data_IF_033104386319
#
_entry.id   IF_033104386319
#
_cell.length_a   1.000
_cell.length_b   1.000
_cell.length_c   1.000
_cell.angle_alpha   90.00
_cell.angle_beta   90.00
_cell.angle_gamma   90.00
#
_symmetry.space_group_name_H-M   'P 1'
#
loop_
_entity.id
_entity.type
_entity.pdbx_description
1 polymer ?
#
# COMPACT_ATOMS: atom_id res chain seq x y z
N UNK A 1 -69.75 59.94 -40.12
CA UNK A 1 -69.26 58.96 -39.07
C UNK A 1 -68.02 58.69 -39.34
N UNK A 2 -66.96 58.79 -38.79
CA UNK A 2 -65.48 58.89 -39.19
C UNK A 2 -65.05 57.36 -38.39
N UNK A 3 -64.66 56.75 -39.25
CA UNK A 3 -63.46 55.49 -38.64
C UNK A 3 -62.38 55.07 -39.64
N UNK A 4 -61.21 56.23 -39.75
CA UNK A 4 -59.97 56.19 -40.12
C UNK A 4 -59.64 56.95 -39.59
N UNK A 5 -58.49 56.47 -38.36
CA UNK A 5 -57.23 57.10 -37.84
C UNK A 5 -56.68 56.14 -37.11
N UNK A 6 -57.04 55.11 -37.13
CA UNK A 6 -56.22 53.97 -36.46
C UNK A 6 -54.99 53.10 -37.37
N UNK A 7 -55.41 53.18 -38.48
CA UNK A 7 -54.90 51.81 -39.63
C UNK A 7 -53.77 52.78 -40.21
N UNK A 8 -53.45 54.11 -39.79
CA UNK A 8 -52.47 55.01 -40.18
C UNK A 8 -51.27 55.22 -39.41
N UNK A 9 -52.10 54.83 -37.71
CA UNK A 9 -50.93 54.80 -36.86
C UNK A 9 -49.81 53.68 -37.05
N UNK A 10 -50.60 52.60 -36.97
CA UNK A 10 -50.16 50.86 -36.92
C UNK A 10 -49.45 50.65 -38.07
N UNK A 11 -49.92 51.78 -39.35
CA UNK A 11 -49.02 51.33 -40.44
C UNK A 11 -47.32 52.61 -40.58
N UNK A 12 -47.53 53.72 -39.63
CA UNK A 12 -46.40 54.83 -39.61
C UNK A 12 -45.70 53.49 -38.10
N UNK A 13 -46.02 53.50 -37.19
CA UNK A 13 -45.02 52.15 -36.18
C UNK A 13 -44.25 51.14 -36.76
N UNK A 14 -45.30 50.36 -37.80
CA UNK A 14 -44.68 49.31 -38.99
C UNK A 14 -43.40 50.13 -39.48
N UNK A 15 -43.73 51.14 -40.04
CA UNK A 15 -42.45 51.79 -40.77
C UNK A 15 -41.41 52.06 -40.46
N UNK A 16 -41.66 52.40 -39.01
CA UNK A 16 -40.33 53.33 -38.20
C UNK A 16 -39.71 51.93 -37.31
N UNK A 17 -40.61 50.94 -37.09
CA UNK A 17 -39.45 49.67 -36.77
C UNK A 17 -38.89 49.32 -37.87
N UNK A 18 -39.52 48.93 -39.01
CA UNK A 18 -38.85 48.67 -40.38
C UNK A 18 -37.64 49.50 -40.70
N UNK A 19 -37.86 50.95 -40.54
CA UNK A 19 -36.57 51.64 -40.71
C UNK A 19 -35.46 51.43 -39.68
N UNK A 20 -35.81 51.31 -38.53
CA UNK A 20 -34.55 50.77 -37.82
C UNK A 20 -33.62 49.50 -38.31
N UNK A 21 -34.64 48.55 -39.61
CA UNK A 21 -33.74 47.42 -39.63
C UNK A 21 -32.47 47.63 -40.84
N UNK A 22 -32.83 48.73 -41.08
CA UNK A 22 -31.94 49.50 -42.57
C UNK A 22 -30.92 50.07 -42.39
N UNK A 23 -30.61 50.69 -40.67
CA UNK A 23 -29.08 50.99 -40.65
C UNK A 23 -27.87 50.45 -40.81
N UNK A 24 -27.14 50.43 -41.87
CA UNK A 24 -25.95 49.94 -41.69
C UNK A 24 -25.43 49.78 -40.66
N UNK A 25 -25.10 48.61 -39.61
CA UNK A 25 -24.55 48.58 -38.72
C UNK A 25 -23.13 48.39 -39.28
N UNK A 26 -22.85 49.96 -39.41
CA UNK A 26 -21.08 50.55 -39.25
C UNK A 26 -20.31 49.47 -37.90
N UNK A 27 -20.04 48.05 -38.39
CA UNK A 27 -19.03 47.30 -37.58
C UNK A 27 -17.98 48.21 -37.20
N UNK A 28 -18.34 48.71 -36.04
CA UNK A 28 -17.29 49.11 -35.34
C UNK A 28 -15.43 48.28 -36.08
N UNK A 29 -14.77 49.50 -36.36
CA UNK A 29 -13.68 48.90 -36.55
C UNK A 29 -13.16 48.25 -35.20
N UNK A 30 -13.18 46.83 -35.80
CA UNK A 30 -12.20 45.69 -34.64
C UNK A 30 -11.27 46.28 -33.67
N UNK A 31 -11.90 46.43 -32.69
CA UNK A 31 -11.38 46.67 -31.43
C UNK A 31 -10.05 46.19 -31.28
N UNK A 32 -8.80 46.24 -31.31
CA UNK A 32 -7.18 46.12 -31.31
C UNK A 32 -7.43 45.11 -30.85
N UNK A 33 -7.96 43.74 -31.26
CA UNK A 33 -7.79 42.12 -30.34
C UNK A 33 -6.67 42.42 -29.99
N UNK A 34 -6.56 42.65 -28.38
CA UNK A 34 -5.74 42.32 -27.60
C UNK A 34 -5.64 40.61 -28.05
N UNK A 35 -5.11 40.33 -28.72
CA UNK A 35 -4.30 39.07 -28.63
C UNK A 35 -3.34 38.87 -27.47
N UNK A 36 -4.33 38.57 -26.19
CA UNK A 36 -4.28 37.78 -25.04
C UNK A 36 -3.55 36.30 -25.76
N UNK A 37 -2.06 36.25 -25.61
CA UNK A 37 -1.98 34.88 -25.50
C UNK A 37 -2.31 34.45 -24.16
N UNK A 38 -3.60 33.57 -24.23
CA UNK A 38 -3.74 33.07 -23.06
C UNK A 38 -2.60 31.91 -22.99
N UNK A 39 -2.40 31.98 -21.68
CA UNK A 39 -1.00 31.16 -21.65
C UNK A 39 -1.47 29.55 -22.23
N UNK A 40 -0.72 28.87 -22.95
CA UNK A 40 -1.58 27.59 -23.65
C UNK A 40 -0.79 26.83 -21.98
N UNK A 41 -1.64 25.66 -21.72
CA UNK A 41 -0.95 24.96 -21.33
C UNK A 41 -0.47 23.81 -21.64
N UNK A 42 0.79 23.30 -21.48
CA UNK A 42 1.08 22.15 -22.27
C UNK A 42 0.87 21.18 -21.48
N UNK A 43 1.40 19.94 -22.13
CA UNK A 43 0.69 18.40 -21.86
C UNK A 43 1.70 18.07 -20.40
N UNK A 44 2.65 18.56 -20.50
CA UNK A 44 3.39 18.67 -19.17
C UNK A 44 3.39 19.25 -17.72
N UNK A 45 2.24 20.08 -17.75
CA UNK A 45 1.71 21.33 -16.95
C UNK A 45 2.14 22.66 -17.17
N UNK A 46 3.23 23.01 -17.84
CA UNK A 46 3.90 24.35 -17.96
C UNK A 46 3.38 25.58 -18.67
N UNK A 47 3.35 26.31 -18.02
CA UNK A 47 2.24 27.71 -18.83
C UNK A 47 3.48 28.49 -19.79
N UNK A 48 2.91 28.33 -20.82
CA UNK A 48 4.48 28.81 -21.76
C UNK A 48 3.43 30.14 -22.52
N UNK A 49 4.79 31.19 -22.95
CA UNK A 49 3.81 32.74 -23.92
C UNK A 49 4.64 32.64 -25.29
N UNK A 50 4.29 32.91 -26.13
CA UNK A 50 4.51 32.97 -27.39
C UNK A 50 4.74 34.69 -27.46
N UNK A 51 6.17 34.99 -27.60
CA UNK A 51 6.56 36.02 -27.94
C UNK A 51 6.03 36.80 -29.26
N UNK A 52 5.23 37.86 -29.01
CA UNK A 52 5.01 38.86 -29.91
C UNK A 52 5.54 40.13 -30.73
N UNK A 53 5.34 40.86 -31.77
CA UNK A 53 5.78 41.47 -32.07
C UNK A 53 5.89 43.32 -31.05
N UNK A 54 7.23 43.50 -31.33
CA UNK A 54 7.76 44.68 -30.18
C UNK A 54 7.47 44.05 -28.43
N UNK A 55 7.28 42.66 -28.21
CA UNK A 55 7.81 42.16 -26.96
C UNK A 55 9.05 42.33 -26.54
N UNK A 56 9.24 42.71 -25.33
CA UNK A 56 10.59 42.12 -24.47
C UNK A 56 10.15 42.10 -23.85
N UNK A 57 11.56 41.65 -22.28
CA UNK A 57 11.17 40.66 -21.20
C UNK A 57 10.63 41.44 -20.18
N UNK A 58 10.80 42.98 -20.25
CA UNK A 58 9.76 43.73 -19.03
C UNK A 58 8.19 43.49 -19.39
N UNK A 59 7.87 43.81 -20.92
CA UNK A 59 6.38 43.85 -21.18
C UNK A 59 6.16 42.17 -20.94
N UNK A 60 6.44 41.31 -21.54
CA UNK A 60 6.24 39.94 -20.91
C UNK A 60 6.07 40.13 -19.61
N UNK A 61 6.88 40.20 -18.63
CA UNK A 61 6.99 40.17 -17.40
C UNK A 61 5.85 40.74 -16.85
N UNK A 62 5.40 42.22 -16.98
CA UNK A 62 4.84 43.13 -16.41
C UNK A 62 3.17 42.41 -16.47
N UNK A 63 3.11 41.74 -18.04
CA UNK A 63 1.82 41.31 -18.68
C UNK A 63 1.35 39.82 -17.97
N UNK A 64 2.71 39.12 -17.84
CA UNK A 64 1.89 37.48 -17.17
C UNK A 64 2.11 37.81 -15.19
N UNK A 65 2.44 38.93 -14.73
CA UNK A 65 2.87 39.34 -13.30
C UNK A 65 4.03 38.40 -12.50
N UNK A 66 4.94 38.16 -13.58
CA UNK A 66 6.37 37.77 -13.13
C UNK A 66 7.10 38.58 -13.38
N UNK A 67 8.49 38.79 -12.67
CA UNK A 67 9.85 39.58 -12.59
C UNK A 67 10.44 39.28 -13.89
N UNK A 68 11.21 40.59 -14.37
CA UNK A 68 12.22 39.91 -15.67
C UNK A 68 13.29 38.79 -15.57
N UNK A 69 13.88 38.76 -13.98
CA UNK A 69 14.77 38.00 -13.46
C UNK A 69 13.73 36.34 -13.69
N UNK A 70 12.48 36.08 -13.03
CA UNK A 70 12.46 34.93 -13.32
C UNK A 70 11.89 34.59 -14.67
N UNK A 71 11.72 35.50 -15.40
CA UNK A 71 11.15 34.84 -17.29
C UNK A 71 12.10 34.31 -17.64
N UNK A 72 13.68 34.67 -16.98
CA UNK A 72 15.34 34.80 -17.92
C UNK A 72 15.34 33.75 -17.18
N UNK A 73 15.72 33.57 -15.93
CA UNK A 73 15.88 31.73 -15.33
C UNK A 73 14.97 30.64 -15.36
N UNK A 74 13.81 31.18 -16.19
CA UNK A 74 12.90 29.65 -16.90
C UNK A 74 13.25 29.31 -18.33
N UNK A 75 14.21 30.45 -18.65
CA UNK A 75 14.19 30.08 -20.11
C UNK A 75 16.01 29.86 -20.50
N UNK A 76 16.37 30.52 -19.61
CA UNK A 76 18.25 30.58 -19.42
C UNK A 76 18.47 31.74 -20.48
N UNK A 77 17.75 32.18 -20.11
CA UNK A 77 17.98 33.94 -20.89
C UNK A 77 19.20 34.34 -20.13
N UNK A 78 20.19 34.65 -20.81
CA UNK A 78 21.87 35.85 -20.09
C UNK A 78 21.38 37.09 -20.09
N UNK A 79 22.32 37.62 -19.03
CA UNK A 79 22.15 39.08 -19.08
C UNK A 79 23.76 39.46 -18.92
N UNK A 80 24.74 39.41 -19.52
CA UNK A 80 26.66 39.57 -19.10
C UNK A 80 26.80 40.95 -19.56
N UNK A 81 27.72 41.65 -19.51
CA UNK A 81 28.20 42.70 -19.54
C UNK A 81 28.76 42.94 -21.40
N UNK A 82 28.25 42.01 -21.93
CA UNK A 82 28.06 42.16 -23.58
C UNK A 82 27.72 41.81 -24.30
N UNK A 83 26.04 41.04 -23.83
CA UNK A 83 25.20 40.33 -24.62
C UNK A 83 23.74 40.15 -23.49
N UNK A 84 23.05 40.81 -24.01
CA UNK A 84 21.37 40.05 -23.31
C UNK A 84 19.84 39.99 -24.20
N UNK A 85 20.48 39.11 -23.55
CA UNK A 85 19.02 37.70 -24.60
C UNK A 85 17.62 38.37 -24.58
N UNK A 86 17.38 39.29 -23.39
CA UNK A 86 16.36 39.85 -23.19
C UNK A 86 16.26 40.77 -24.52
N UNK A 87 16.87 41.65 -25.01
CA UNK A 87 17.08 42.64 -26.19
C UNK A 87 16.48 41.97 -27.64
N UNK A 88 16.98 40.55 -27.55
CA UNK A 88 17.33 39.89 -29.02
C UNK A 88 15.84 38.69 -28.83
N UNK A 89 14.81 39.24 -28.09
CA UNK A 89 13.62 38.42 -28.08
C UNK A 89 12.46 38.27 -29.31
N UNK A 90 12.97 36.90 -30.39
CA UNK A 90 12.10 36.81 -31.69
C UNK A 90 10.32 36.40 -31.62
N UNK A 91 9.60 37.00 -32.14
CA UNK A 91 8.14 36.70 -32.60
C UNK A 91 8.38 35.38 -32.82
N UNK A 92 7.66 34.61 -32.10
CA UNK A 92 7.23 33.29 -32.59
C UNK A 92 7.64 32.22 -31.18
N UNK A 93 9.03 33.07 -30.84
CA UNK A 93 9.38 32.20 -29.61
C UNK A 93 8.95 31.91 -28.14
N UNK A 94 8.96 31.06 -28.03
CA UNK A 94 8.31 29.87 -26.86
C UNK A 94 8.96 30.42 -25.27
N UNK A 95 8.27 31.27 -24.27
CA UNK A 95 9.37 31.51 -23.02
C UNK A 95 8.47 30.24 -22.48
N UNK A 96 8.99 29.96 -21.45
CA UNK A 96 8.12 29.50 -19.94
C UNK A 96 7.95 29.97 -19.11
N UNK A 97 6.60 30.70 -18.88
CA UNK A 97 6.16 31.28 -17.54
C UNK A 97 6.11 31.30 -16.45
N UNK A 98 5.74 29.95 -16.05
CA UNK A 98 5.66 28.84 -14.91
C UNK A 98 5.70 27.66 -15.50
N UNK A 99 6.49 27.01 -14.38
CA UNK A 99 6.35 25.52 -14.81
C UNK A 99 5.21 24.85 -13.81
N UNK A 100 5.11 23.93 -14.88
CA UNK A 100 3.89 22.95 -13.33
C UNK A 100 4.99 23.21 -11.90
N UNK A 101 4.02 23.15 -10.74
CA UNK A 101 4.64 23.01 -9.49
C UNK A 101 5.21 21.87 -9.58
N UNK A 102 6.75 21.86 -9.68
CA UNK A 102 7.34 20.71 -9.32
C UNK A 102 6.37 20.11 -8.36
N UNK A 103 6.19 18.86 -8.04
CA UNK A 103 5.78 18.26 -7.03
C UNK A 103 7.31 18.22 -5.73
N UNK A 104 7.14 19.57 -5.05
CA UNK A 104 7.77 19.85 -3.87
C UNK A 104 6.85 20.63 -2.58
N UNK A 105 7.11 19.51 -1.59
CA UNK A 105 5.86 19.78 -0.12
C UNK A 105 6.52 20.98 0.30
N UNK A 106 5.16 21.63 0.16
CA UNK A 106 5.04 23.19 1.00
C UNK A 106 5.92 23.06 2.45
N UNK A 107 5.85 23.74 3.15
CA UNK A 107 7.44 24.46 3.17
C UNK A 107 7.72 24.58 4.49
N UNK A 108 8.46 25.60 4.79
CA UNK A 108 9.51 26.30 6.21
C UNK A 108 10.92 25.92 6.59
N UNK A 109 10.84 26.73 7.61
CA UNK A 109 11.82 28.15 7.38
C UNK A 109 13.26 27.51 7.07
N UNK A 110 14.30 28.41 7.14
CA UNK A 110 15.99 28.37 7.39
C UNK A 110 15.91 26.70 8.28
N UNK A 111 16.77 25.73 7.25
CA UNK A 111 17.34 24.41 7.81
C UNK A 111 17.81 24.33 6.87
N UNK A 112 19.62 24.64 7.79
CA UNK A 112 20.76 23.53 7.87
C UNK A 112 20.40 22.75 6.74
N UNK A 113 20.88 22.43 5.59
CA UNK A 113 20.62 20.86 4.90
C UNK A 113 20.13 19.71 5.71
N UNK A 114 19.56 19.26 5.46
CA UNK A 114 19.25 18.13 6.66
C UNK A 114 19.40 16.88 5.82
N UNK A 115 20.24 15.82 6.54
CA UNK A 115 20.62 14.63 6.38
C UNK A 115 19.72 14.47 5.37
N UNK A 116 20.51 13.97 3.96
CA UNK A 116 19.35 13.14 3.64
C UNK A 116 19.08 11.72 3.77
N UNK A 117 17.85 11.77 4.53
CA UNK A 117 17.15 11.01 5.12
C UNK A 117 17.79 9.60 4.46
N UNK A 118 18.77 8.43 5.37
CA UNK A 118 18.82 7.26 4.99
C UNK A 118 17.68 6.40 5.35
N UNK A 119 16.81 5.62 4.52
CA UNK A 119 15.79 5.07 4.91
C UNK A 119 16.05 4.53 6.68
N UNK A 120 15.31 4.93 7.51
CA UNK A 120 15.39 4.46 8.76
C UNK A 120 15.69 3.09 8.52
N UNK A 121 16.38 2.20 8.77
CA UNK A 121 16.69 0.47 8.73
C UNK A 121 15.54 0.01 10.26
N UNK A 122 14.18 0.26 9.85
CA UNK A 122 13.08 -0.07 11.22
C UNK A 122 13.71 -1.57 11.51
N UNK A 123 12.84 -1.68 12.61
CA UNK A 123 12.87 -3.57 12.96
C UNK A 123 11.23 -3.31 13.64
N UNK A 124 10.71 -4.60 12.86
CA UNK A 124 9.24 -4.91 13.10
C UNK A 124 9.56 -6.04 13.84
N UNK A 125 7.86 -6.90 13.99
CA UNK A 125 7.54 -7.72 14.77
C UNK A 125 6.98 -9.40 14.27
N UNK A 126 7.90 -10.40 13.75
CA UNK A 126 7.25 -11.30 13.50
C UNK A 126 6.30 -12.54 14.49
N UNK A 127 5.29 -12.45 14.30
CA UNK A 127 4.28 -13.57 15.55
C UNK A 127 3.70 -14.69 15.06
N UNK A 128 3.69 -15.76 15.33
CA UNK A 128 3.59 -16.95 15.03
C UNK A 128 2.39 -18.07 15.66
N UNK A 129 1.48 -18.39 15.42
CA UNK A 129 0.31 -19.17 16.33
C UNK A 129 0.10 -20.21 15.29
N UNK A 130 0.00 -21.30 16.36
CA UNK A 130 -0.27 -22.73 15.50
C UNK A 130 -1.34 -22.90 16.66
N UNK A 131 -2.66 -23.41 15.83
CA UNK A 131 -3.64 -23.47 15.85
C UNK A 131 -4.53 -24.99 15.59
N UNK A 132 -5.57 -25.78 16.56
CA UNK A 132 -5.84 -26.89 16.46
C UNK A 132 -6.90 -26.94 15.54
N UNK A 133 -6.54 -26.97 14.35
CA UNK A 133 -7.97 -26.83 13.35
C UNK A 133 -8.68 -28.06 13.49
N UNK A 134 -9.85 -28.02 14.19
CA UNK A 134 -10.84 -29.14 14.27
C UNK A 134 -11.85 -29.57 13.34
N UNK A 135 -11.99 -28.19 12.53
CA UNK A 135 -12.79 -28.58 11.42
C UNK A 135 -12.14 -28.50 10.08
N UNK A 136 -11.65 -28.45 9.84
CA UNK A 136 -10.04 -28.59 8.71
C UNK A 136 -10.42 -27.59 7.70
N UNK A 137 -10.72 -26.49 7.88
CA UNK A 137 -10.89 -25.40 7.20
C UNK A 137 -9.78 -24.29 7.15
N UNK A 138 -8.80 -24.42 7.56
CA UNK A 138 -6.88 -24.18 7.49
C UNK A 138 -7.62 -22.22 8.03
N UNK A 139 -8.42 -21.95 8.49
CA UNK A 139 -8.36 -20.37 9.62
C UNK A 139 -8.31 -20.72 10.74
N UNK A 140 -7.70 -19.92 11.43
CA UNK A 140 -7.65 -19.44 12.88
C UNK A 140 -9.01 -19.12 13.42
N UNK A 141 -9.54 -19.78 14.24
CA UNK A 141 -11.04 -19.37 14.93
C UNK A 141 -10.85 -19.01 16.62
N UNK A 142 -12.00 -18.40 17.04
CA UNK A 142 -11.58 -18.16 18.50
C UNK A 142 -11.77 -19.15 18.90
N UNK A 143 -12.97 -20.07 18.57
CA UNK A 143 -12.97 -21.48 19.35
C UNK A 143 -11.72 -22.45 19.01
N UNK A 144 -11.00 -22.15 18.39
CA UNK A 144 -9.68 -23.07 18.17
C UNK A 144 -8.53 -22.79 18.81
N UNK A 145 -8.07 -24.08 19.75
CA UNK A 145 -6.69 -24.11 21.31
C UNK A 145 -5.58 -24.15 20.37
N UNK A 146 -4.83 -23.65 20.98
CA UNK A 146 -3.11 -23.53 20.27
C UNK A 146 -2.65 -24.80 20.93
N UNK A 147 -1.98 -25.18 19.41
CA UNK A 147 -0.94 -26.43 19.86
C UNK A 147 0.86 -26.16 20.22
N UNK A 148 0.75 -26.36 21.32
CA UNK A 148 2.60 -26.70 21.72
C UNK A 148 3.27 -27.46 21.66
N UNK A 149 4.72 -27.41 21.25
CA UNK A 149 5.59 -27.90 20.67
C UNK A 149 5.66 -27.96 19.73
N UNK A 150 5.14 -27.10 18.26
CA UNK A 150 5.67 -26.49 17.40
C UNK A 150 6.75 -26.05 16.98
N UNK A 151 7.89 -26.68 15.87
CA UNK A 151 8.93 -25.89 16.00
C UNK A 151 9.15 -24.51 15.12
N UNK A 152 9.78 -23.62 15.15
CA UNK A 152 9.61 -22.40 14.68
C UNK A 152 10.75 -21.96 14.22
N UNK A 153 10.80 -21.68 12.77
CA UNK A 153 12.15 -20.91 11.71
C UNK A 153 12.39 -19.91 11.12
N UNK A 154 12.85 -18.81 11.53
CA UNK A 154 12.23 -17.59 10.64
C UNK A 154 13.98 -17.24 10.22
N UNK A 155 13.80 -16.88 8.95
CA UNK A 155 15.33 -17.30 8.08
C UNK A 155 15.12 -15.97 7.58
N UNK A 156 15.75 -14.94 6.72
CA UNK A 156 16.04 -14.10 6.16
C UNK A 156 16.85 -14.68 4.48
N UNK A 157 16.62 -13.90 3.39
CA UNK A 157 17.33 -14.29 2.16
C UNK A 157 18.86 -14.22 2.42
N UNK A 158 19.12 -13.28 2.91
CA UNK A 158 20.77 -13.45 3.44
C UNK A 158 21.45 -14.41 4.81
N UNK A 159 20.60 -15.23 5.55
CA UNK A 159 20.47 -15.82 6.18
C UNK A 159 21.52 -14.86 7.45
N UNK A 160 21.63 -13.95 7.48
CA UNK A 160 21.73 -12.88 8.57
C UNK A 160 21.21 -13.20 9.93
N UNK A 161 19.94 -13.52 9.38
CA UNK A 161 18.73 -13.68 10.84
C UNK A 161 18.10 -15.07 10.92
N UNK A 162 17.97 -15.61 11.61
CA UNK A 162 18.16 -16.76 12.00
C UNK A 162 17.53 -17.06 13.62
N UNK A 163 16.16 -16.67 13.70
CA UNK A 163 15.30 -17.03 14.77
C UNK A 163 14.80 -18.40 14.75
N UNK A 164 14.79 -18.93 16.05
CA UNK A 164 13.77 -20.05 16.56
C UNK A 164 13.33 -20.21 17.97
N UNK A 165 11.79 -20.58 17.35
CA UNK A 165 11.36 -21.14 19.04
C UNK A 165 10.41 -22.74 18.84
N UNK A 166 9.45 -22.26 20.20
CA UNK A 166 8.52 -23.12 20.19
C UNK A 166 7.13 -22.36 20.71
N UNK A 167 5.81 -23.24 19.92
CA UNK A 167 5.05 -22.15 19.91
C UNK A 167 4.45 -23.31 21.63
N UNK A 168 3.90 -22.58 22.05
CA UNK A 168 3.03 -23.13 23.62
C UNK A 168 1.72 -22.92 23.73
N UNK A 169 0.53 -23.85 24.66
CA UNK A 169 -0.61 -23.72 24.72
C UNK A 169 -0.79 -22.18 25.47
N UNK A 170 -0.47 -21.58 25.49
CA UNK A 170 -0.90 -20.26 26.45
C UNK A 170 -1.96 -18.89 26.07
N UNK A 171 -2.69 -20.09 24.65
CA UNK A 171 -2.76 -18.65 23.56
C UNK A 171 -2.28 -17.88 23.36
N UNK A 172 -1.10 -17.68 23.34
CA UNK A 172 -0.34 -16.67 22.64
C UNK A 172 0.17 -16.77 21.67
N UNK A 173 0.36 -15.87 20.61
CA UNK A 173 1.43 -16.49 19.48
C UNK A 173 3.14 -15.98 20.16
N UNK A 174 3.60 -16.85 19.39
CA UNK A 174 5.23 -16.99 19.76
C UNK A 174 5.49 -15.25 19.16
N UNK A 175 6.22 -14.52 19.35
CA UNK A 175 6.41 -13.07 18.71
C UNK A 175 8.39 -13.46 19.02
N UNK A 176 8.64 -13.14 17.42
CA UNK A 176 10.25 -12.68 17.43
C UNK A 176 10.07 -11.16 17.48
N UNK A 177 10.44 -10.37 18.29
CA UNK A 177 10.78 -8.39 18.26
C UNK A 177 12.00 -8.55 17.53
N UNK A 178 12.01 -7.29 17.24
CA UNK A 178 12.77 -6.49 16.85
C UNK A 178 13.57 -6.98 15.64
N UNK A 179 12.71 -7.89 14.52
CA UNK A 179 13.11 -8.29 13.71
C UNK A 179 13.54 -7.16 12.41
N UNK A 180 14.88 -6.63 11.92
CA UNK A 180 14.95 -6.21 11.03
C UNK A 180 13.95 -6.35 9.49
N UNK A 181 13.53 -4.93 8.89
CA UNK A 181 12.99 -4.84 7.68
C UNK A 181 13.68 -5.20 6.46
N UNK A 182 12.84 -6.13 5.34
CA UNK A 182 13.12 -7.55 4.90
C UNK A 182 12.33 -8.49 4.52
N UNK A 183 12.77 -9.42 3.81
CA UNK A 183 12.32 -10.59 3.12
C UNK A 183 12.72 -11.70 4.08
N UNK A 184 11.57 -12.35 4.51
CA UNK A 184 11.77 -13.52 5.53
C UNK A 184 11.39 -14.66 4.93
N UNK A 185 11.62 -16.37 4.79
CA UNK A 185 10.81 -17.21 4.96
C UNK A 185 10.75 -17.96 6.65
N UNK A 186 9.10 -17.89 6.80
CA UNK A 186 8.62 -18.59 8.20
C UNK A 186 8.49 -20.14 7.58
N UNK A 187 9.41 -21.01 8.40
CA UNK A 187 8.69 -22.17 8.78
C UNK A 187 8.33 -22.98 10.06
N UNK A 188 7.31 -23.72 10.05
CA UNK A 188 6.87 -24.53 11.16
C UNK A 188 7.13 -26.11 11.26
N UNK A 189 7.29 -27.07 12.06
CA UNK A 189 7.19 -28.16 11.93
C UNK A 189 6.10 -28.34 13.26
N UNK A 190 5.41 -29.35 12.85
CA UNK A 190 4.34 -29.84 13.22
C UNK A 190 4.35 -30.96 14.49
N UNK A 191 4.24 -30.70 15.60
CA UNK A 191 4.39 -31.71 16.98
C UNK A 191 4.13 -32.96 16.16
N UNK A 192 4.37 -34.19 17.21
CA UNK A 192 4.01 -35.28 17.01
C UNK A 192 2.68 -35.69 17.07
N UNK A 193 2.14 -36.51 16.70
CA UNK A 193 1.07 -36.87 16.82
C UNK A 193 -0.40 -35.74 16.03
N UNK A 194 0.47 -34.79 15.11
CA UNK A 194 -0.48 -33.94 14.33
C UNK A 194 -0.64 -33.80 13.00
N UNK A 195 -1.04 -33.61 12.23
CA UNK A 195 -1.32 -33.68 10.52
C UNK A 195 -1.20 -31.98 10.18
N UNK A 196 -0.08 -31.25 9.52
CA UNK A 196 -0.71 -29.64 9.17
C UNK A 196 -2.08 -29.77 8.18
N UNK A 197 -2.70 -28.99 8.31
CA UNK A 197 -4.03 -28.42 7.27
C UNK A 197 -3.28 -27.30 6.70
N UNK A 198 -3.04 -26.61 7.42
CA UNK A 198 -1.86 -25.31 6.13
C UNK A 198 -0.75 -25.63 5.63
N UNK A 199 -0.29 -24.45 4.76
CA UNK A 199 1.58 -24.82 4.22
C UNK A 199 2.50 -24.70 5.20
N UNK A 200 3.28 -25.18 5.59
CA UNK A 200 4.56 -25.05 6.59
C UNK A 200 5.62 -24.46 6.28
N UNK A 201 5.23 -23.55 5.66
CA UNK A 201 6.24 -22.56 4.86
C UNK A 201 5.58 -21.24 4.16
N UNK A 202 6.00 -20.30 4.80
CA UNK A 202 5.42 -19.06 4.59
C UNK A 202 6.56 -17.69 3.82
N UNK A 203 6.06 -16.77 3.21
CA UNK A 203 7.25 -15.58 2.69
C UNK A 203 6.91 -14.86 3.09
N UNK A 204 7.02 -13.77 3.86
CA UNK A 204 6.60 -12.17 4.50
C UNK A 204 7.88 -11.49 4.22
N UNK A 205 7.06 -10.15 3.08
CA UNK A 205 8.29 -9.09 3.26
C UNK A 205 7.89 -8.04 4.52
N UNK A 206 8.85 -7.92 5.73
CA UNK A 206 8.52 -7.26 6.18
C UNK A 206 8.81 -6.00 6.36
N UNK A 207 7.88 -5.02 6.99
CA UNK A 207 7.91 -3.57 7.02
C UNK A 207 8.79 -2.92 8.41
N UNK A 208 9.37 -2.22 8.69
CA UNK A 208 9.76 -1.43 9.40
C UNK A 208 8.44 -0.51 10.47
N UNK A 209 8.75 -1.28 12.00
CA UNK A 209 6.99 -0.95 12.53
C UNK A 209 6.13 -1.74 12.78
N UNK A 210 5.91 -2.36 11.70
CA UNK A 210 5.43 -3.50 11.46
C UNK A 210 5.26 -4.98 12.36
N UNK A 211 3.86 -5.09 12.83
CA UNK A 211 3.55 -6.41 13.28
C UNK A 211 2.76 -7.23 12.48
N UNK A 212 3.54 -8.54 12.15
CA UNK A 212 2.45 -9.37 11.53
C UNK A 212 2.38 -10.89 11.81
N UNK A 213 1.39 -11.41 12.21
CA UNK A 213 0.74 -12.68 12.71
C UNK A 213 0.58 -13.44 11.75
N UNK A 214 1.29 -14.82 11.42
CA UNK A 214 1.02 -15.54 10.33
C UNK A 214 0.55 -17.32 11.28
N UNK A 215 -0.60 -17.65 11.30
CA UNK A 215 -1.71 -18.74 11.96
C UNK A 215 -0.94 -19.85 10.80
N UNK A 216 -0.64 -20.91 11.16
CA UNK A 216 -0.88 -22.35 11.07
C UNK A 216 -1.48 -22.83 11.63
N UNK A 217 -2.39 -23.98 11.08
CA UNK A 217 -3.27 -24.72 11.53
C UNK A 217 -2.67 -26.59 10.93
N UNK A 218 -3.21 -26.82 12.05
CA UNK A 218 -2.67 -28.74 12.27
C UNK A 218 -3.95 -29.01 13.01
N UNK A 219 -4.42 -30.69 12.66
CA UNK A 219 -5.36 -31.58 12.98
C UNK A 219 -5.25 -32.53 13.96
N UNK A 220 -5.27 -33.45 14.71
CA UNK A 220 -4.87 -34.65 15.57
C UNK A 220 -4.84 -35.32 14.17
N UNK A 221 -3.66 -35.96 14.16
CA UNK A 221 -3.18 -37.04 12.93
C UNK A 221 -3.90 -38.50 13.68
N UNK A 222 -4.31 -39.38 12.45
CA UNK A 222 -5.09 -40.75 12.99
C UNK A 222 -4.09 -41.49 13.54
N UNK A 223 -2.34 -41.05 13.62
CA UNK A 223 -1.57 -42.06 14.01
C UNK A 223 -2.01 -41.87 16.00
N UNK A 224 -2.04 -42.76 16.55
CA UNK A 224 -1.68 -43.60 17.72
C UNK A 224 -1.75 -42.28 18.78
N UNK A 225 -2.86 -41.76 19.21
CA UNK A 225 -2.78 -41.24 20.64
C UNK A 225 -1.47 -42.11 21.56
N UNK A 226 -0.86 -41.84 22.19
CA UNK A 226 0.39 -42.19 23.26
C UNK A 226 -0.92 -42.94 24.24
N UNK A 227 -0.73 -44.35 24.23
CA UNK A 227 -1.30 -45.48 25.32
C UNK A 227 -0.53 -45.44 26.37
N UNK A 228 -0.60 -44.17 26.91
CA UNK A 228 -0.60 -44.34 28.29
C UNK A 228 -2.21 -44.80 29.01
N UNK A 229 -1.58 -45.95 28.33
CA UNK A 229 -2.11 -47.46 28.92
C UNK A 229 -1.35 -47.48 30.65
N UNK A 230 -2.16 -46.78 31.35
CA UNK A 230 -2.23 -47.30 32.69
C UNK A 230 -1.88 -48.53 32.49
N UNK A 231 -0.94 -49.34 32.91
CA UNK A 231 -0.52 -50.79 32.59
C UNK A 231 -1.76 -51.32 33.98
N UNK A 232 -3.20 -51.52 33.53
CA UNK A 232 -4.00 -51.90 34.27
C UNK A 232 -4.18 -53.35 34.18
N UNK A 233 -3.00 -53.78 34.83
CA UNK A 233 -2.53 -55.23 35.42
C UNK A 233 -3.97 -56.17 34.93
N UNK A 234 -4.64 -56.66 33.87
CA UNK A 234 -5.32 -57.21 33.82
C UNK A 234 -5.78 -58.58 35.01
N UNK A 235 -6.78 -58.27 35.84
CA UNK A 235 -6.89 -59.26 37.01
C UNK A 235 -7.62 -60.68 36.79
N UNK A 236 -8.01 -60.12 35.34
CA UNK A 236 -7.72 -62.17 34.78
C UNK A 236 -6.96 -62.83 34.54
N UNK A 237 -5.72 -62.15 34.05
CA UNK A 237 -4.57 -62.82 34.11
C UNK A 237 -3.91 -62.90 35.31
N UNK A 238 -4.35 -62.00 35.93
CA UNK A 238 -3.28 -62.33 37.49
C UNK A 238 -3.86 -63.87 38.14
N UNK A 239 -5.84 -64.01 38.01
CA UNK A 239 -6.22 -65.08 38.34
C UNK A 239 -5.72 -66.41 37.85
N UNK A 240 -5.74 -66.26 36.36
CA UNK A 240 -5.07 -67.48 35.40
C UNK A 240 -3.64 -67.95 35.80
N UNK A 241 -3.22 -66.76 36.35
CA UNK A 241 -1.41 -67.46 36.62
C UNK A 241 -1.60 -68.11 38.21
N UNK A 242 -2.68 -67.05 38.77
CA UNK A 242 -2.52 -67.93 40.14
C UNK A 242 -2.91 -69.40 39.85
N UNK A 243 -3.79 -69.78 39.24
CA UNK A 243 -4.63 -71.23 39.22
C UNK A 243 -3.99 -71.79 38.60
N UNK A 244 -2.96 -72.08 37.63
CA UNK A 244 -1.54 -72.47 37.37
C UNK A 244 -0.61 -72.73 38.31
N UNK A 245 0.03 -72.10 39.33
CA UNK A 245 1.15 -72.33 40.02
C UNK A 245 0.09 -73.01 41.21
N UNK A 246 -1.31 -72.67 41.14
CA UNK A 246 -1.82 -74.29 42.42
C UNK A 246 -2.05 -74.79 41.55
N UNK A 247 -1.97 -75.82 40.17
CA UNK A 247 -2.30 -77.08 39.86
C UNK A 247 -0.85 -77.59 39.87
N UNK A 248 0.07 -76.66 39.16
CA UNK A 248 1.71 -77.04 39.73
C UNK A 248 2.39 -77.06 41.03
N UNK A 249 1.86 -76.53 41.97
CA UNK A 249 1.93 -77.11 43.53
C UNK A 249 0.96 -78.34 43.85
N UNK A 250 0.13 -78.72 43.58
CA UNK A 250 -0.54 -79.57 43.78
C UNK A 250 -0.37 -80.86 43.12
N UNK A 251 0.47 -80.75 41.57
CA UNK A 251 1.02 -82.14 41.46
C UNK A 251 2.51 -82.17 41.93
N UNK A 252 3.44 -81.48 42.25
CA UNK A 252 4.51 -81.44 42.94
C UNK A 252 3.88 -82.48 44.25
N UNK A 253 2.97 -81.98 45.29
CA UNK A 253 2.63 -82.92 46.46
C UNK A 253 2.32 -83.73 46.33
N UNK A 254 0.96 -84.06 44.89
CA UNK A 254 0.48 -85.42 44.43
C UNK A 254 2.04 -86.68 43.93
N UNK A 255 2.83 -85.95 43.26
CA UNK A 255 4.34 -86.50 42.68
C UNK A 255 5.08 -87.27 44.44
N UNK A 256 4.80 -86.68 44.84
CA UNK A 256 5.96 -86.77 46.44
C UNK A 256 5.56 -87.54 47.20
N UNK A 257 3.89 -87.53 46.61
CA UNK A 257 3.07 -88.42 47.84
C UNK A 257 3.14 -89.97 47.10
N UNK A 258 3.73 -90.04 46.13
CA UNK A 258 3.34 -91.34 45.33
C UNK A 258 5.34 -92.02 45.50
N UNK A 259 5.73 -90.75 45.42
CA UNK A 259 7.46 -91.80 45.57
C UNK A 259 7.39 -92.06 46.68
#
# INVERSE_FOLDING_TARGET
MKKKPLQALGLFCVALIGMVVLLPVTAGAPLPQINLSTPTPGADGRITYIVKENDTCTSISLLMGITEQELRELNNLQSNTDSDDCSFLWVGQELIIKEKPAETPTPTPVVEAEPTATPFKGNGSICIYLFNDENGDALSEETELPIAGGAVSLTNRLSTVNETGITDDSGNSLCFNDIPEGDYNISVAIPEGYNPTTVMNYSLTLSAGQISTIDFGAQPGSGMQPVFGEESSSPLLLIVGILFVGVGVGLWFYVRRMA
#
